data_IF_600733640421
#
_entry.id   IF_600733640421
#
_cell.length_a   1.000
_cell.length_b   1.000
_cell.length_c   1.000
_cell.angle_alpha   90.00
_cell.angle_beta   90.00
_cell.angle_gamma   90.00
#
_symmetry.space_group_name_H-M   'P 1'
#
loop_
_entity.id
_entity.type
_entity.pdbx_description
1 polymer ?
#
# COMPACT_ATOMS: atom_id res chain seq x y z
N UNK A 1 -5.58 13.03 -8.70
CA UNK A 1 -5.77 12.18 -7.70
C UNK A 1 -4.95 11.10 -7.25
N UNK A 2 -4.67 11.11 -5.98
CA UNK A 2 -3.13 11.01 -5.58
C UNK A 2 -3.76 10.07 -3.96
N UNK A 3 -2.77 8.86 -3.74
CA UNK A 3 -2.92 8.50 -1.98
C UNK A 3 -2.24 7.67 -2.06
N UNK A 4 -1.41 7.87 -0.86
CA UNK A 4 0.14 7.30 -0.61
C UNK A 4 -0.40 6.21 0.73
N UNK A 5 0.21 5.21 0.68
CA UNK A 5 0.53 4.30 1.58
C UNK A 5 1.99 4.42 2.21
N UNK A 6 1.98 4.75 3.68
CA UNK A 6 3.04 4.62 4.37
C UNK A 6 3.25 3.22 4.58
N UNK A 7 3.00 2.94 5.69
CA UNK A 7 2.65 1.73 5.90
C UNK A 7 1.34 0.76 6.42
N UNK A 8 1.21 -0.77 7.03
CA UNK A 8 -0.37 -0.98 7.28
C UNK A 8 -0.15 -1.93 8.72
N UNK A 9 -0.27 -0.91 9.97
CA UNK A 9 0.26 -1.69 11.00
C UNK A 9 -1.87 -2.18 11.54
N UNK A 10 -1.50 -2.88 12.45
CA UNK A 10 -2.77 -3.59 12.93
C UNK A 10 -3.06 -2.42 14.39
N UNK A 11 -3.28 -1.14 13.98
CA UNK A 11 -3.84 -0.52 15.21
C UNK A 11 -5.74 -0.48 14.89
N UNK A 12 -6.15 -0.58 15.98
CA UNK A 12 -7.62 -0.74 15.98
C UNK A 12 -8.46 -1.47 15.56
N UNK A 13 -7.79 -2.54 15.40
CA UNK A 13 -8.42 -4.33 14.73
C UNK A 13 -9.60 -4.71 15.04
N UNK A 14 -10.59 -3.58 16.36
CA UNK A 14 -12.14 -4.24 16.77
C UNK A 14 -12.73 -3.37 15.99
N UNK A 15 -12.17 -2.32 14.89
CA UNK A 15 -12.67 -1.44 13.53
C UNK A 15 -12.77 -2.54 12.67
N UNK A 16 -11.98 -3.65 12.68
CA UNK A 16 -11.80 -4.44 11.05
C UNK A 16 -12.39 -5.83 11.11
N UNK A 17 -12.99 -6.33 12.08
CA UNK A 17 -13.63 -7.18 13.30
C UNK A 17 -12.56 -8.37 13.51
N UNK A 18 -11.42 -7.50 14.13
CA UNK A 18 -10.18 -8.55 14.74
C UNK A 18 -9.55 -9.26 14.15
N UNK A 19 -9.94 -9.39 12.34
CA UNK A 19 -9.22 -9.62 11.32
C UNK A 19 -8.19 -8.84 10.51
N UNK A 20 -7.30 -9.05 10.33
CA UNK A 20 -6.07 -8.53 9.77
C UNK A 20 -6.20 -9.10 8.01
N UNK A 21 -6.90 -9.76 7.56
CA UNK A 21 -7.11 -9.91 6.52
C UNK A 21 -8.35 -9.23 5.96
N UNK A 22 -9.17 -8.61 6.58
CA UNK A 22 -9.78 -7.85 6.63
C UNK A 22 -9.32 -6.30 6.47
N UNK A 23 -8.67 -5.89 6.98
CA UNK A 23 -7.85 -4.83 7.11
C UNK A 23 -6.97 -4.66 5.66
N UNK A 24 -6.38 -5.63 5.28
CA UNK A 24 -5.50 -5.99 3.98
C UNK A 24 -6.98 -6.01 2.84
N UNK A 25 -7.90 -6.03 3.17
CA UNK A 25 -8.61 -6.17 1.66
C UNK A 25 -9.88 -4.77 1.61
N UNK A 26 -10.01 -4.22 2.61
CA UNK A 26 -10.11 -2.57 2.55
C UNK A 26 -9.02 -1.38 2.42
N UNK A 27 -7.61 -1.74 2.74
CA UNK A 27 -6.77 -1.12 2.08
C UNK A 27 -6.84 -0.82 -0.19
N UNK A 28 -6.88 -2.31 -0.47
CA UNK A 28 -7.08 -2.81 -1.54
C UNK A 28 -8.35 -2.00 -2.33
N UNK A 29 -9.61 -2.13 -1.60
CA UNK A 29 -11.33 -1.81 -1.68
C UNK A 29 -11.06 0.10 -1.66
N UNK A 30 -9.94 0.73 -1.04
CA UNK A 30 -9.61 1.52 -0.73
C UNK A 30 -8.97 2.40 -2.07
N UNK A 31 -8.41 1.49 -2.32
CA UNK A 31 -7.09 2.15 -3.34
C UNK A 31 -7.65 2.02 -4.47
N UNK A 32 -8.63 1.19 -4.78
CA UNK A 32 -9.41 0.90 -6.01
C UNK A 32 -10.44 1.89 -6.03
N UNK A 33 -10.84 2.92 -5.01
CA UNK A 33 -11.77 3.69 -5.03
C UNK A 33 -11.21 5.13 -6.12
N UNK A 34 -9.56 5.14 -6.35
CA UNK A 34 -9.06 5.83 -7.56
C UNK A 34 -9.64 5.47 -8.87
N UNK A 35 -9.44 6.53 -9.90
CA UNK A 35 -10.25 6.76 -11.24
C UNK A 35 -8.92 5.37 -11.91
N UNK A 36 -8.91 5.48 -12.58
CA UNK A 36 -8.62 4.79 -13.83
C UNK A 36 -6.82 5.38 -13.69
N UNK A 37 -6.86 6.48 -14.29
CA UNK A 37 -6.01 7.49 -13.88
C UNK A 37 -5.07 7.78 -12.63
N UNK A 38 -5.31 7.56 -11.35
CA UNK A 38 -4.99 8.16 -10.10
C UNK A 38 -4.00 7.03 -10.12
N UNK A 39 -2.90 7.84 -9.51
CA UNK A 39 -1.83 7.45 -8.78
C UNK A 39 -2.05 6.80 -7.34
N UNK A 40 -1.76 5.27 -6.94
CA UNK A 40 -1.16 4.64 -5.54
C UNK A 40 0.19 4.81 -5.61
N UNK A 41 0.70 5.62 -4.55
CA UNK A 41 2.09 5.98 -4.19
C UNK A 41 1.93 4.97 -2.96
N UNK A 42 2.96 3.92 -3.08
CA UNK A 42 3.11 2.43 -2.22
C UNK A 42 4.17 2.65 -1.26
N UNK A 43 4.69 2.76 -0.21
CA UNK A 43 5.83 2.51 0.45
C UNK A 43 5.94 0.52 0.68
N UNK A 44 7.13 0.57 0.12
CA UNK A 44 7.25 -1.29 -0.11
C UNK A 44 7.90 -1.80 0.62
N UNK A 45 9.00 -1.02 1.75
CA UNK A 45 9.63 -1.36 2.80
C UNK A 45 8.92 -1.86 3.88
N UNK A 46 7.39 -1.44 3.78
CA UNK A 46 6.15 -1.91 4.40
C UNK A 46 6.60 -3.39 3.99
N UNK A 47 6.06 -5.08 4.88
CA UNK A 47 6.15 -5.99 4.59
C UNK A 47 4.69 -5.94 3.50
N UNK A 48 3.45 -5.72 3.97
CA UNK A 48 2.11 -5.81 4.12
C UNK A 48 1.54 -5.09 2.91
N UNK A 49 2.41 -3.72 2.74
CA UNK A 49 1.90 -3.25 1.54
C UNK A 49 2.44 -4.23 0.18
N UNK A 50 3.87 -4.82 0.72
CA UNK A 50 4.56 -5.26 -0.38
C UNK A 50 3.67 -6.79 -0.64
N UNK A 51 2.98 -7.24 0.24
CA UNK A 51 1.67 -8.38 0.53
C UNK A 51 0.55 -8.02 -0.58
N UNK A 52 0.23 -6.83 -0.40
CA UNK A 52 -0.85 -6.33 -1.19
C UNK A 52 -0.91 -5.24 -2.32
N UNK A 53 0.50 -5.37 -2.91
CA UNK A 53 0.92 -5.25 -4.25
C UNK A 53 0.10 -5.64 -5.25
N UNK A 54 0.13 -6.91 -5.69
CA UNK A 54 -0.42 -7.67 -6.87
C UNK A 54 -1.56 -7.71 -6.69
N UNK A 55 -2.53 -7.26 -5.76
CA UNK A 55 -3.87 -6.89 -5.78
C UNK A 55 -4.40 -5.77 -6.41
N UNK A 56 -3.55 -4.41 -6.20
CA UNK A 56 -3.93 -3.46 -6.85
C UNK A 56 -3.81 -3.18 -8.57
N UNK A 57 -4.69 -2.90 -9.03
CA UNK A 57 -5.06 -2.75 -10.55
C UNK A 57 -5.12 -1.36 -10.90
N UNK A 58 -4.42 -0.15 -10.06
CA UNK A 58 -4.36 0.74 -10.20
C UNK A 58 -3.14 1.66 -10.72
N UNK A 59 -3.11 2.33 -11.80
CA UNK A 59 -1.07 2.70 -11.73
C UNK A 59 -0.95 3.01 -10.16
N UNK A 60 0.64 2.60 -10.21
CA UNK A 60 1.13 2.69 -8.93
C UNK A 60 2.45 2.71 -9.09
N UNK A 61 3.19 3.46 -7.80
CA UNK A 61 4.72 3.92 -7.84
C UNK A 61 4.72 3.63 -6.85
N UNK A 62 6.18 2.62 -6.49
CA UNK A 62 6.36 2.08 -4.97
C UNK A 62 8.11 3.10 -5.09
N UNK A 63 8.27 3.42 -3.35
CA UNK A 63 8.81 4.01 -2.33
C UNK A 63 9.71 2.87 -1.33
N UNK A 64 10.98 3.10 -1.05
CA UNK A 64 11.70 3.17 0.04
C UNK A 64 13.27 3.05 -0.02
N UNK A 65 13.80 2.05 0.86
CA UNK A 65 14.98 2.13 1.05
C UNK A 65 15.29 0.49 -0.21
N UNK A 66 14.21 -0.26 -0.48
CA UNK A 66 14.31 -1.56 -1.01
C UNK A 66 14.79 -0.86 -2.58
N UNK A 67 16.16 -2.03 -3.28
CA UNK A 67 16.29 -1.39 -4.52
C UNK A 67 15.19 -1.82 -5.60
N UNK A 68 14.10 -2.50 -5.00
CA UNK A 68 12.90 -2.75 -6.18
C UNK A 68 11.81 -2.15 -5.87
N UNK A 69 11.83 -0.75 -5.54
CA UNK A 69 11.21 0.13 -5.53
C UNK A 69 11.56 1.38 -6.75
N UNK A 70 10.48 1.99 -7.44
CA UNK A 70 10.61 3.15 -8.60
C UNK A 70 11.71 3.62 -8.41
N UNK A 71 11.34 4.29 -6.43
CA UNK A 71 12.12 5.57 -6.08
C UNK A 71 12.81 5.02 -5.21
N UNK A 72 13.92 4.75 -4.93
CA UNK A 72 14.82 4.22 -3.89
C UNK A 72 15.94 5.45 -3.32
N UNK A 73 16.07 5.29 -2.42
CA UNK A 73 17.08 6.14 -1.49
C UNK A 73 18.18 4.77 -1.11
N UNK A 74 19.44 5.15 -1.02
CA UNK A 74 20.63 4.31 -0.59
C UNK A 74 21.49 5.39 0.15
N UNK A 75 20.98 4.89 2.00
CA UNK A 75 21.91 5.14 2.88
C UNK A 75 23.32 4.61 2.30
N UNK A 76 23.84 6.02 1.67
CA UNK A 76 25.62 5.74 1.39
C UNK A 76 25.96 6.89 1.24
#
# INVERSE_FOLDING_TARGET
>A
MVVVVTNIETDHMDTYGGDFENLKRYFVEFLHNLPFYGLAVLCIDDPVVREILPKISRPKLTYGFSKKADYFSSLT
#
